data_IF_335122542823
#
_entry.id   IF_335122542823
#
_cell.length_a   1.000
_cell.length_b   1.000
_cell.length_c   1.000
_cell.angle_alpha   90.00
_cell.angle_beta   90.00
_cell.angle_gamma   90.00
#
_symmetry.space_group_name_H-M   'P 1'
#
loop_
_entity.id
_entity.type
_entity.pdbx_description
1 polymer ?
#
# COMPACT_ATOMS: atom_id res chain seq x y z
N UNK A 1 10.68 6.69 22.26
CA UNK A 1 10.77 6.13 21.17
C UNK A 1 9.85 6.51 19.92
N UNK A 2 10.46 6.63 18.95
CA UNK A 2 10.36 6.99 17.98
C UNK A 2 10.33 5.90 16.60
N UNK A 3 8.69 5.82 15.80
CA UNK A 3 9.08 5.29 14.87
C UNK A 3 8.12 6.09 13.26
N UNK A 4 8.93 5.51 12.35
CA UNK A 4 8.75 6.88 11.50
C UNK A 4 8.17 5.73 10.13
N UNK A 5 6.82 6.11 9.73
CA UNK A 5 6.49 5.33 8.91
C UNK A 5 6.54 6.30 7.43
N UNK A 6 6.65 5.65 6.19
CA UNK A 6 6.75 6.32 4.94
C UNK A 6 5.22 5.24 4.27
N UNK A 7 4.39 5.57 3.31
CA UNK A 7 3.57 5.07 2.50
C UNK A 7 2.86 5.49 1.52
N UNK A 8 3.32 4.87 0.07
CA UNK A 8 2.52 4.72 -1.02
C UNK A 8 1.46 4.80 -1.75
N UNK A 9 0.84 5.85 -2.15
CA UNK A 9 -0.60 5.83 -2.07
C UNK A 9 -1.00 6.10 -3.60
N UNK A 10 -1.90 5.38 -4.55
CA UNK A 10 -2.23 5.94 -5.60
C UNK A 10 -3.59 6.18 -5.35
N UNK A 11 -4.53 7.41 -6.64
CA UNK A 11 -5.82 7.56 -6.57
C UNK A 11 -6.67 6.52 -7.09
N UNK A 12 -7.59 5.64 -7.13
CA UNK A 12 -8.40 4.73 -7.97
C UNK A 12 -9.37 5.88 -8.77
N UNK A 13 -10.34 6.54 -7.71
CA UNK A 13 -10.99 7.16 -8.67
C UNK A 13 -10.92 9.14 -7.87
N UNK A 14 -12.05 9.35 -7.91
CA UNK A 14 -12.05 10.96 -7.47
C UNK A 14 -11.91 11.29 -6.09
N UNK A 15 -12.05 9.99 -5.37
CA UNK A 15 -12.72 9.54 -4.08
C UNK A 15 -12.07 8.31 -2.87
N UNK A 16 -11.62 7.74 -3.70
CA UNK A 16 -10.96 6.49 -3.07
C UNK A 16 -8.98 6.44 -3.49
N UNK A 17 -8.62 6.08 -2.37
CA UNK A 17 -7.07 5.58 -2.70
C UNK A 17 -7.39 4.41 -2.95
N UNK A 18 -5.60 3.86 -2.86
CA UNK A 18 -5.27 2.48 -2.62
C UNK A 18 -3.97 2.96 -1.60
N UNK A 19 -3.38 2.18 -0.63
CA UNK A 19 -2.05 1.82 -0.61
C UNK A 19 -1.29 0.77 -0.87
N UNK A 20 -0.26 1.10 -1.37
CA UNK A 20 0.05 0.14 -1.98
C UNK A 20 1.30 -0.59 -1.44
N UNK A 21 2.16 0.26 -0.80
CA UNK A 21 3.24 -0.39 -0.14
C UNK A 21 3.29 0.66 1.37
N UNK A 22 4.33 0.39 2.18
CA UNK A 22 4.78 1.34 2.96
C UNK A 22 6.30 1.07 3.53
N UNK A 23 6.98 1.61 4.44
CA UNK A 23 8.50 1.42 5.11
C UNK A 23 7.94 2.03 6.72
N UNK A 24 8.37 1.15 7.44
CA UNK A 24 8.34 1.43 9.19
C UNK A 24 9.77 1.36 9.18
N UNK A 25 10.26 1.86 10.14
CA UNK A 25 11.69 2.26 11.06
C UNK A 25 11.28 2.64 12.03
N UNK A 26 12.55 2.43 13.41
CA UNK A 26 12.40 2.62 14.77
C UNK A 26 13.62 2.83 15.01
N UNK A 27 13.80 3.98 16.15
CA UNK A 27 15.06 4.17 16.75
C UNK A 27 15.88 3.83 17.69
N UNK A 28 15.24 2.33 18.28
CA UNK A 28 15.83 1.20 18.96
C UNK A 28 16.14 0.29 18.06
N UNK A 29 15.80 0.09 17.11
CA UNK A 29 16.76 -0.62 16.04
C UNK A 29 17.33 0.06 15.07
N UNK A 30 18.26 0.63 15.47
CA UNK A 30 19.08 1.10 14.74
C UNK A 30 18.89 2.04 13.37
N UNK A 31 17.33 2.34 13.78
CA UNK A 31 16.42 2.94 12.27
C UNK A 31 17.00 1.94 11.22
N UNK A 32 16.36 0.26 11.54
CA UNK A 32 16.18 -0.41 10.21
C UNK A 32 15.00 -0.68 9.64
N UNK A 33 15.13 0.04 8.33
CA UNK A 33 14.08 0.31 7.68
C UNK A 33 13.43 -1.44 7.35
N UNK A 34 12.35 -1.36 7.49
CA UNK A 34 11.54 -2.50 7.22
C UNK A 34 10.37 -2.64 5.82
N UNK A 35 9.89 -3.14 5.20
CA UNK A 35 9.41 -2.74 3.84
C UNK A 35 7.93 -2.96 4.59
N UNK A 36 6.81 -2.96 4.58
CA UNK A 36 5.17 -3.25 5.14
C UNK A 36 5.08 -3.80 3.41
N UNK A 37 4.36 -5.27 3.39
CA UNK A 37 4.18 -6.01 2.52
C UNK A 37 2.65 -6.48 3.14
N UNK A 38 1.57 -6.98 1.71
CA UNK A 38 0.64 -7.10 2.27
C UNK A 38 -0.45 -6.53 0.93
N UNK A 39 -1.09 -7.78 0.78
CA UNK A 39 -2.88 -7.12 -0.04
C UNK A 39 -2.63 -5.28 0.45
N UNK A 40 -2.82 -4.60 -0.90
CA UNK A 40 -2.82 -3.29 -0.90
C UNK A 40 -4.18 -3.05 -0.29
N UNK A 41 -4.76 -1.89 0.77
CA UNK A 41 -5.69 -1.36 0.97
C UNK A 41 -6.19 -0.19 0.69
N UNK A 42 -7.57 -0.40 0.48
CA UNK A 42 -8.50 0.46 -0.06
C UNK A 42 -8.91 1.15 1.30
N UNK A 43 -8.76 2.55 0.87
CA UNK A 43 -8.78 3.90 1.57
C UNK A 43 -10.61 4.46 0.98
N UNK A 44 -11.38 4.21 1.24
CA UNK A 44 -12.80 4.43 1.05
C UNK A 44 -13.12 5.75 1.71
N UNK A 45 -13.83 6.63 0.66
CA UNK A 45 -14.08 8.03 1.16
C UNK A 45 -15.57 8.00 2.67
N UNK A 46 -15.35 8.81 3.50
CA UNK A 46 -16.01 8.80 4.69
C UNK A 46 -15.90 7.79 5.71
N UNK A 47 -16.91 7.23 6.21
CA UNK A 47 -17.04 6.37 7.51
C UNK A 47 -16.15 4.97 7.24
N UNK A 48 -16.29 4.81 6.05
CA UNK A 48 -16.09 2.98 5.55
C UNK A 48 -14.34 2.47 6.72
N UNK A 49 -14.56 1.88 7.02
CA UNK A 49 -13.51 0.99 7.17
C UNK A 49 -12.44 0.79 6.15
N UNK A 50 -10.98 1.23 6.47
CA UNK A 50 -9.71 0.33 5.74
C UNK A 50 -10.02 -1.03 5.79
N UNK A 51 -10.00 -1.11 4.80
CA UNK A 51 -9.85 -3.25 4.66
C UNK A 51 -8.96 -3.29 3.42
N UNK A 52 -8.54 -4.63 3.23
CA UNK A 52 -8.32 -5.02 2.38
C UNK A 52 -8.53 -4.87 1.26
N UNK A 53 -8.10 -4.22 -0.62
CA UNK A 53 -9.01 -4.23 -1.71
C UNK A 53 -9.50 -5.74 -2.20
N UNK A 54 -10.67 -6.00 -2.61
CA UNK A 54 -11.47 -6.77 -3.44
C UNK A 54 -10.65 -6.44 -4.90
N UNK A 55 -11.02 -7.94 -5.22
CA UNK A 55 -10.06 -8.46 -6.71
C UNK A 55 -11.08 -7.56 -7.58
N UNK A 56 -12.36 -6.84 -7.50
CA UNK A 56 -13.37 -5.68 -8.72
C UNK A 56 -12.05 -4.39 -8.15
N UNK A 57 -11.50 -4.34 -7.34
CA UNK A 57 -10.59 -2.89 -6.83
C UNK A 57 -9.95 -2.92 -7.43
N UNK A 58 -9.05 -4.33 -7.09
CA UNK A 58 -7.78 -4.19 -7.87
C UNK A 58 -7.92 -4.40 -9.51
N UNK A 59 -9.02 -4.93 -10.11
CA UNK A 59 -9.38 -4.93 -11.56
C UNK A 59 -9.29 -3.53 -12.09
N UNK A 60 -10.19 -2.45 -10.97
CA UNK A 60 -10.23 -0.90 -11.26
C UNK A 60 -9.03 -0.31 -11.26
N UNK A 61 -7.66 -0.65 -9.99
CA UNK A 61 -6.80 0.07 -9.99
C UNK A 61 -5.75 -0.45 -11.20
N UNK A 62 -6.35 -1.50 -11.63
CA UNK A 62 -4.90 -1.91 -12.88
C UNK A 62 -5.51 -0.82 -14.21
N UNK A 63 -6.56 -1.09 -14.30
CA UNK A 63 -7.13 0.30 -15.32
C UNK A 63 -6.77 1.57 -15.49
N UNK A 64 -6.86 1.92 -14.08
CA UNK A 64 -6.76 3.28 -13.77
C UNK A 64 -5.10 3.66 -13.64
N UNK A 65 -4.15 2.57 -13.95
CA UNK A 65 -2.93 2.78 -13.42
C UNK A 65 -2.32 2.73 -14.89
N UNK A 66 -2.74 2.06 -16.18
CA UNK A 66 -2.42 2.02 -17.55
C UNK A 66 -3.52 3.09 -17.60
N UNK A 67 -4.20 3.70 -17.59
CA UNK A 67 -4.87 5.17 -17.82
C UNK A 67 -3.95 6.28 -17.75
N UNK A 68 -3.38 6.55 -16.47
CA UNK A 68 -2.94 7.59 -15.93
C UNK A 68 -1.04 7.53 -16.61
N UNK A 69 -0.75 6.63 -16.29
CA UNK A 69 0.61 6.48 -17.19
C UNK A 69 0.77 5.98 -18.46
N UNK A 70 -0.73 6.49 -19.06
CA UNK A 70 -0.66 5.69 -20.69
C UNK A 70 0.48 6.46 -21.55
N UNK A 71 1.51 7.83 -21.18
CA UNK A 71 2.28 8.02 -21.69
C UNK A 71 3.71 7.63 -20.98
N UNK A 72 3.29 7.07 -20.29
CA UNK A 72 4.65 7.02 -19.61
C UNK A 72 4.97 5.56 -19.02
N UNK A 73 5.50 4.39 -20.20
CA UNK A 73 5.16 2.78 -20.00
C UNK A 73 6.19 2.40 -18.93
N UNK A 74 7.40 3.06 -19.03
CA UNK A 74 8.78 2.76 -17.76
C UNK A 74 7.52 2.64 -16.45
N UNK A 75 7.15 3.85 -16.29
CA UNK A 75 6.72 3.94 -14.41
C UNK A 75 5.61 3.21 -14.48
N UNK A 76 4.41 3.01 -15.62
CA UNK A 76 3.24 2.19 -15.67
C UNK A 76 3.37 0.90 -15.46
N UNK A 77 4.38 0.26 -15.67
CA UNK A 77 5.20 -1.16 -15.69
C UNK A 77 6.00 -1.03 -14.68
N UNK A 78 6.58 -0.38 -13.97
CA UNK A 78 7.07 -0.52 -12.64
C UNK A 78 6.03 -0.36 -11.39
N UNK A 79 5.01 0.49 -11.95
CA UNK A 79 4.31 0.11 -10.98
C UNK A 79 2.92 -0.81 -10.94
N UNK A 80 2.76 -1.28 -12.23
CA UNK A 80 1.78 -2.53 -12.40
C UNK A 80 2.63 -3.51 -11.57
N UNK A 81 3.85 -4.05 -11.29
CA UNK A 81 5.00 -4.53 -11.26
C UNK A 81 5.14 -4.62 -9.81
N UNK A 82 5.00 -3.96 -8.91
CA UNK A 82 4.93 -3.75 -7.44
C UNK A 82 3.04 -3.31 -6.70
N UNK A 83 1.74 -3.28 -8.04
CA UNK A 83 1.22 -3.25 -7.57
C UNK A 83 0.70 -5.17 -7.41
N UNK A 84 1.33 -6.02 -8.74
CA UNK A 84 1.16 -6.94 -9.04
C UNK A 84 1.29 -7.87 -7.56
N UNK A 85 3.06 -7.47 -7.28
CA UNK A 85 3.23 -8.38 -6.40
C UNK A 85 2.89 -7.68 -4.69
N UNK A 86 2.26 -6.73 -4.66
CA UNK A 86 1.12 -6.70 -2.86
C UNK A 86 0.38 -7.45 -3.22
N UNK A 87 0.09 -7.90 -4.67
CA UNK A 87 -1.68 -8.60 -4.81
C UNK A 87 -1.21 -10.70 -4.45
N UNK A 88 0.06 -10.54 -4.84
CA UNK A 88 0.61 -12.08 -4.78
C UNK A 88 1.32 -12.53 -3.43
N UNK A 89 1.70 -11.56 -2.74
CA UNK A 89 2.68 -12.06 -1.72
C UNK A 89 1.97 -12.32 -0.39
N UNK A 90 2.54 -13.50 0.16
CA UNK A 90 1.98 -14.11 1.47
C UNK A 90 2.24 -13.66 2.43
N UNK A 91 2.74 -12.50 2.59
CA UNK A 91 3.39 -11.68 3.90
C UNK A 91 2.28 -10.67 3.99
N UNK A 92 1.85 -10.55 5.39
CA UNK A 92 0.37 -9.71 5.63
C UNK A 92 1.18 -8.88 6.69
N UNK A 93 2.31 -7.96 6.33
CA UNK A 93 2.98 -6.92 7.61
C UNK A 93 1.91 -5.86 7.48
N UNK A 94 1.26 -5.10 6.49
CA UNK A 94 0.74 -4.38 5.90
C UNK A 94 -0.39 -4.48 7.35
N UNK A 95 -0.90 -4.14 7.82
CA UNK A 95 -2.04 -4.36 8.65
C UNK A 95 -1.83 -3.71 10.05
N UNK A 96 -2.83 -3.32 10.81
CA UNK A 96 -2.84 -2.78 12.09
C UNK A 96 -1.94 -3.04 13.18
N UNK A 97 -2.63 -4.60 13.71
CA UNK A 97 -1.65 -5.56 14.33
C UNK A 97 -0.26 -5.72 14.59
N UNK A 98 0.41 -5.23 12.84
CA UNK A 98 1.86 -5.43 12.98
C UNK A 98 2.42 -4.26 13.25
N UNK A 99 1.51 -3.29 12.87
CA UNK A 99 1.91 -1.97 13.37
C UNK A 99 1.81 -1.35 14.49
N UNK A 100 0.61 -1.66 15.77
CA UNK A 100 0.56 -1.60 16.65
C UNK A 100 1.92 -2.45 17.53
N UNK A 101 2.10 -3.95 16.94
CA UNK A 101 3.10 -4.39 17.79
C UNK A 101 4.30 -3.84 17.62
N UNK A 102 4.70 -3.43 16.31
CA UNK A 102 6.16 -2.87 15.78
C UNK A 102 5.82 -1.48 17.01
N UNK A 103 5.14 -0.96 17.16
CA UNK A 103 4.88 0.40 18.35
C UNK A 103 5.16 0.17 19.46
N UNK A 104 5.14 -0.98 19.83
CA UNK A 104 5.18 -1.55 21.18
C UNK A 104 3.81 -1.65 21.88
N UNK A 105 3.40 -2.27 22.74
CA UNK A 105 2.38 -2.24 23.72
C UNK A 105 2.72 -1.53 24.62
#
# INVERSE_FOLDING_TARGET
KFVIMDFEFSPIDRYSKILISGAISNSLDRFKISKLEGRSLYLPRGNEEVRPMSDREARQAIKEIRRIFVRKPELRDACLQQFTLSLQTKKNTLNANFIRNYQGS
#
